data_IF_733447669263
#
_entry.id   IF_733447669263
#
_cell.length_a   1.000
_cell.length_b   1.000
_cell.length_c   1.000
_cell.angle_alpha   90.00
_cell.angle_beta   90.00
_cell.angle_gamma   90.00
#
_symmetry.space_group_name_H-M   'P 1'
#
loop_
_entity.id
_entity.type
_entity.pdbx_description
1 polymer ?
#
# COMPACT_ATOMS: atom_id res chain seq x y z
N UNK A 1 -14.30 -11.88 21.71
CA UNK A 1 -14.08 -10.05 22.52
C UNK A 1 -15.52 -9.33 21.97
N UNK A 2 -15.74 -8.66 23.36
CA UNK A 2 -16.46 -7.53 22.48
C UNK A 2 -15.94 -5.77 22.39
N UNK A 3 -16.60 -5.30 21.19
CA UNK A 3 -15.89 -4.55 20.49
C UNK A 3 -15.95 -2.95 21.33
N UNK A 4 -15.09 -2.65 21.86
CA UNK A 4 -14.91 -1.21 23.01
C UNK A 4 -13.27 -0.64 22.69
N UNK A 5 -13.19 0.53 22.80
CA UNK A 5 -12.18 1.20 23.09
C UNK A 5 -10.83 0.52 23.21
N UNK A 6 -10.41 -0.45 24.72
CA UNK A 6 -9.78 -0.74 25.34
C UNK A 6 -9.79 -1.96 24.53
N UNK A 7 -10.08 -2.49 24.22
CA UNK A 7 -9.99 -3.70 23.34
C UNK A 7 -9.40 -3.87 21.91
N UNK A 8 -9.93 -2.64 21.32
CA UNK A 8 -9.77 -2.26 19.86
C UNK A 8 -8.03 -1.45 20.48
N UNK A 9 -7.69 -0.96 20.92
CA UNK A 9 -6.35 -0.34 21.28
C UNK A 9 -5.16 -1.97 21.45
N UNK A 10 -5.97 -2.93 22.27
CA UNK A 10 -5.10 -3.64 22.85
C UNK A 10 -4.64 -4.60 21.65
N UNK A 11 -5.87 -4.93 20.94
CA UNK A 11 -5.50 -5.69 19.33
C UNK A 11 -4.71 -4.50 17.83
N UNK A 12 -4.30 -3.43 18.53
CA UNK A 12 -3.87 -2.37 17.17
C UNK A 12 -4.72 -2.59 16.34
N UNK A 13 -6.07 -2.34 16.06
CA UNK A 13 -6.83 -1.84 15.25
C UNK A 13 -7.11 -0.30 14.99
N UNK A 14 -6.12 0.30 15.17
CA UNK A 14 -6.16 1.91 14.62
C UNK A 14 -4.86 1.74 13.94
N UNK A 15 -4.99 2.94 12.57
CA UNK A 15 -3.85 2.56 11.83
C UNK A 15 -2.25 3.65 11.93
N UNK A 16 -2.38 3.40 13.65
CA UNK A 16 -0.87 3.79 13.95
C UNK A 16 -0.70 5.23 13.55
N UNK A 17 0.54 5.32 13.73
CA UNK A 17 1.43 6.67 13.43
C UNK A 17 2.21 6.79 11.93
N UNK A 18 1.92 8.22 11.72
CA UNK A 18 2.38 8.07 10.17
C UNK A 18 3.82 7.23 9.95
N UNK A 19 3.88 7.07 8.70
CA UNK A 19 5.36 6.39 8.36
C UNK A 19 6.09 7.21 7.12
N UNK A 20 7.26 7.42 7.81
CA UNK A 20 7.90 8.40 7.27
C UNK A 20 8.30 7.79 6.04
N UNK A 21 8.49 8.58 4.57
CA UNK A 21 9.20 7.61 3.59
C UNK A 21 9.81 9.13 2.52
N UNK A 22 10.75 8.75 1.85
CA UNK A 22 11.48 10.00 0.48
C UNK A 22 10.65 9.51 -0.82
N UNK A 23 10.07 11.14 -1.02
CA UNK A 23 10.01 10.24 -2.77
C UNK A 23 10.93 11.33 -3.90
N UNK A 24 11.03 10.99 -5.17
CA UNK A 24 11.53 11.73 -6.02
C UNK A 24 10.85 11.97 -7.55
N UNK A 25 10.60 12.93 -7.50
CA UNK A 25 10.10 12.88 -8.95
C UNK A 25 10.71 14.48 -9.88
N UNK A 26 10.39 13.86 -10.99
CA UNK A 26 11.14 15.39 -12.10
C UNK A 26 9.79 16.55 -11.98
N UNK A 27 10.32 17.25 -12.36
CA UNK A 27 9.72 18.42 -12.44
C UNK A 27 10.61 19.37 -13.72
N UNK A 28 9.73 19.66 -14.64
CA UNK A 28 10.17 19.66 -15.93
C UNK A 28 11.86 19.17 -16.22
N UNK A 29 13.04 19.82 -16.42
CA UNK A 29 14.61 19.41 -16.48
C UNK A 29 14.84 19.11 -14.86
N UNK A 30 14.41 19.45 -13.97
CA UNK A 30 14.63 18.86 -12.49
C UNK A 30 14.57 18.03 -11.71
N UNK A 31 15.28 17.00 -11.21
CA UNK A 31 14.73 15.54 -10.18
C UNK A 31 14.77 16.55 -8.86
N UNK A 32 13.68 16.34 -8.11
CA UNK A 32 13.65 16.62 -6.75
C UNK A 32 12.75 15.88 -6.02
N UNK A 33 13.65 15.78 -4.84
CA UNK A 33 13.40 14.38 -3.86
C UNK A 33 12.63 15.63 -1.97
N UNK A 34 11.92 15.08 -1.88
CA UNK A 34 11.29 15.57 -0.77
C UNK A 34 10.79 14.15 0.56
N UNK A 35 10.95 14.77 1.73
CA UNK A 35 10.79 13.17 2.68
C UNK A 35 8.98 13.95 2.52
N UNK A 36 8.06 12.89 3.16
CA UNK A 36 6.42 12.55 3.01
C UNK A 36 6.36 11.70 4.42
N UNK A 37 5.07 12.41 5.10
CA UNK A 37 4.86 11.18 6.15
C UNK A 37 3.20 10.76 5.54
N UNK A 38 3.18 9.27 5.51
CA UNK A 38 2.01 8.53 4.85
C UNK A 38 1.25 8.10 5.63
N UNK A 39 0.18 8.16 6.35
CA UNK A 39 -0.67 7.53 7.04
C UNK A 39 -1.40 6.30 6.09
N UNK A 40 -1.40 5.05 7.25
CA UNK A 40 -1.56 3.93 6.27
C UNK A 40 -3.24 4.11 6.48
N UNK A 41 -3.90 3.41 5.02
CA UNK A 41 -5.17 3.29 4.95
C UNK A 41 -6.35 3.02 6.16
N UNK A 42 -7.10 4.38 6.53
CA UNK A 42 -8.00 4.34 7.50
C UNK A 42 -9.03 4.33 7.50
N UNK A 43 -9.90 4.92 8.55
CA UNK A 43 -10.99 5.55 8.66
C UNK A 43 -11.20 7.05 7.53
N UNK A 44 -10.39 7.63 7.17
CA UNK A 44 -9.87 8.98 6.22
C UNK A 44 -9.78 8.72 5.24
N UNK A 45 -9.33 7.65 4.72
CA UNK A 45 -9.19 7.26 3.37
C UNK A 45 -10.59 6.48 2.73
N UNK A 46 -11.43 5.78 4.14
CA UNK A 46 -12.54 5.12 3.60
C UNK A 46 -13.82 6.29 3.75
N UNK A 47 -13.52 6.95 4.20
CA UNK A 47 -14.79 8.03 3.90
C UNK A 47 -14.63 9.07 2.52
N UNK A 48 -13.39 9.29 2.37
CA UNK A 48 -13.30 9.84 1.13
C UNK A 48 -13.33 8.87 -0.10
N UNK A 49 -13.09 7.27 0.09
CA UNK A 49 -13.61 6.54 -1.53
C UNK A 49 -14.98 6.72 -1.38
N UNK A 50 -15.91 6.64 -0.22
CA UNK A 50 -17.32 6.89 -0.22
C UNK A 50 -17.79 7.71 -0.92
N UNK A 51 -17.23 9.01 -0.80
CA UNK A 51 -17.78 10.44 -0.84
C UNK A 51 -17.25 10.46 -2.64
N UNK A 52 -16.10 9.74 -2.99
CA UNK A 52 -16.27 9.84 -4.21
C UNK A 52 -16.58 8.68 -5.19
N UNK A 53 -17.34 7.84 -4.53
CA UNK A 53 -18.42 6.67 -5.07
C UNK A 53 -19.72 7.60 -5.13
N UNK A 54 -19.97 8.31 -4.84
CA UNK A 54 -21.25 9.16 -4.33
C UNK A 54 -21.25 10.32 -5.61
N UNK A 55 -19.99 10.42 -6.30
CA UNK A 55 -19.23 11.70 -6.89
C UNK A 55 -19.29 13.06 -6.15
N UNK A 56 -19.21 12.79 -4.91
CA UNK A 56 -19.08 14.46 -4.31
C UNK A 56 -17.70 15.04 -4.39
N UNK A 57 -16.70 14.00 -4.26
CA UNK A 57 -14.87 14.48 -4.22
C UNK A 57 -14.39 13.46 -5.11
N UNK A 58 -13.28 14.34 -5.79
CA UNK A 58 -12.53 13.61 -6.33
C UNK A 58 -11.63 12.68 -5.62
N UNK A 59 -11.67 11.44 -6.13
CA UNK A 59 -11.43 9.72 -5.60
C UNK A 59 -9.81 9.89 -5.37
N UNK A 60 -8.94 10.53 -6.06
CA UNK A 60 -7.72 10.52 -6.17
C UNK A 60 -7.17 11.58 -5.36
N UNK A 61 -7.32 12.66 -5.47
CA UNK A 61 -7.32 13.98 -4.37
C UNK A 61 -7.78 13.48 -3.35
N UNK A 62 -8.73 12.95 -2.51
CA UNK A 62 -9.28 12.91 -1.83
C UNK A 62 -8.46 11.64 -1.22
N UNK A 63 -7.88 10.88 -1.80
CA UNK A 63 -7.18 9.62 -1.25
C UNK A 63 -5.79 10.09 -0.80
N UNK A 64 -5.11 10.84 -1.43
CA UNK A 64 -3.94 11.89 -1.65
C UNK A 64 -4.01 12.71 0.25
N UNK A 65 -5.10 13.39 -0.13
CA UNK A 65 -5.21 14.17 0.94
C UNK A 65 -5.25 13.52 2.46
N UNK A 66 -6.06 12.35 2.53
CA UNK A 66 -5.79 11.59 3.70
C UNK A 66 -4.87 10.76 4.37
N UNK A 67 -3.96 10.54 3.51
CA UNK A 67 -3.05 9.65 3.28
C UNK A 67 -1.73 10.63 3.85
N UNK A 68 -1.59 11.99 3.03
CA UNK A 68 -0.31 12.70 3.16
C UNK A 68 -0.38 13.59 4.51
N UNK A 69 0.29 13.41 5.54
CA UNK A 69 0.46 14.07 6.79
C UNK A 69 1.24 14.83 7.33
N UNK A 70 1.35 15.53 7.49
CA UNK A 70 2.53 16.05 8.61
C UNK A 70 3.18 15.40 10.09
N UNK A 71 4.02 15.93 10.79
CA UNK A 71 4.35 15.04 11.99
C UNK A 71 3.14 15.44 12.74
N UNK A 72 2.25 16.08 13.04
CA UNK A 72 1.02 15.74 13.92
C UNK A 72 0.19 15.04 13.50
N UNK A 73 -0.16 14.40 12.30
CA UNK A 73 -0.88 14.05 11.52
C UNK A 73 -2.13 14.70 11.13
N UNK A 74 -2.22 15.83 11.03
CA UNK A 74 -2.91 16.92 10.16
C UNK A 74 -2.52 16.57 8.48
N UNK A 75 -3.57 16.53 7.83
CA UNK A 75 -3.36 16.39 6.45
C UNK A 75 -2.34 17.92 6.12
N UNK A 76 -1.17 17.34 5.11
CA UNK A 76 -0.56 18.35 4.32
C UNK A 76 -1.22 19.19 3.37
N UNK A 77 -2.37 18.53 2.77
CA UNK A 77 -2.98 18.80 1.40
C UNK A 77 -4.71 19.21 1.70
N UNK A 78 -5.46 20.39 1.29
CA UNK A 78 -6.93 19.80 1.05
C UNK A 78 -7.30 19.34 -0.39
N UNK A 79 -8.75 18.33 -0.96
CA UNK A 79 -8.63 18.32 -1.95
C UNK A 79 -8.44 19.36 -3.22
N UNK A 80 -8.48 20.11 -2.80
CA UNK A 80 -8.78 21.44 -3.72
C UNK A 80 -7.65 21.78 -3.89
N UNK A 81 -6.76 21.90 -2.81
CA UNK A 81 -4.90 21.92 -3.42
C UNK A 81 -4.38 21.30 -4.56
N UNK A 82 -4.80 20.37 -4.33
CA UNK A 82 -4.07 18.62 -5.35
C UNK A 82 -5.36 19.39 -6.67
N UNK A 83 -6.05 19.47 -6.79
CA UNK A 83 -6.93 19.56 -8.25
C UNK A 83 -6.93 21.08 -8.71
N UNK A 84 -6.43 22.19 -7.73
CA UNK A 84 -6.03 23.42 -8.11
C UNK A 84 -7.14 24.30 -8.17
N UNK A 85 -8.54 23.76 -7.44
CA UNK A 85 -9.57 24.77 -6.98
C UNK A 85 -9.01 25.63 -6.41
N UNK A 86 -8.56 25.14 -5.19
CA UNK A 86 -7.91 26.38 -4.11
C UNK A 86 -7.38 27.77 -4.98
N UNK A 87 -6.52 27.57 -6.03
CA UNK A 87 -6.28 28.76 -6.46
C UNK A 87 -5.72 28.19 -7.94
N UNK A 88 -6.76 29.14 -8.98
CA UNK A 88 -6.65 28.83 -10.11
C UNK A 88 -5.18 29.19 -10.95
N UNK A 89 -4.55 30.42 -10.53
CA UNK A 89 -3.44 30.42 -10.83
C UNK A 89 -2.33 29.46 -10.74
N UNK A 90 -2.35 28.82 -9.71
CA UNK A 90 -1.34 28.06 -9.54
C UNK A 90 -1.49 26.63 -9.97
N UNK A 91 -2.97 26.10 -10.27
CA UNK A 91 -3.27 25.17 -11.08
C UNK A 91 -3.32 23.94 -10.25
N UNK A 92 -3.16 22.62 -10.83
CA UNK A 92 -3.44 21.39 -10.00
C UNK A 92 -2.11 21.32 -10.10
N UNK A 93 -2.04 19.92 -9.23
CA UNK A 93 -0.76 19.19 -8.63
C UNK A 93 0.19 18.58 -10.28
N UNK A 94 0.90 18.69 -9.75
CA UNK A 94 1.82 18.14 -11.05
C UNK A 94 1.57 16.75 -11.22
N UNK A 95 1.94 16.05 -12.30
CA UNK A 95 1.58 14.67 -13.13
C UNK A 95 2.51 13.59 -12.04
N UNK A 96 3.67 13.94 -12.25
CA UNK A 96 4.25 13.54 -11.82
C UNK A 96 5.03 13.12 -10.24
N UNK A 97 4.82 14.52 -9.59
CA UNK A 97 4.75 14.51 -8.14
C UNK A 97 3.30 13.77 -7.81
N UNK A 98 2.06 13.46 -8.64
CA UNK A 98 0.89 13.26 -8.15
C UNK A 98 1.20 11.71 -7.99
N UNK A 99 1.46 10.66 -9.25
CA UNK A 99 1.98 9.38 -9.33
C UNK A 99 3.24 9.22 -8.37
N UNK A 100 4.14 9.89 -7.78
CA UNK A 100 5.24 9.58 -6.66
C UNK A 100 4.39 9.26 -5.52
N UNK A 101 3.49 10.33 -5.33
CA UNK A 101 2.58 10.72 -4.01
C UNK A 101 1.85 8.92 -4.20
N UNK A 102 0.84 8.47 -5.32
CA UNK A 102 0.21 7.48 -5.23
C UNK A 102 1.12 6.48 -4.64
N UNK A 103 2.24 6.68 -5.32
CA UNK A 103 3.22 5.15 -5.24
C UNK A 103 3.48 4.87 -3.63
N UNK A 104 3.78 5.84 -3.14
CA UNK A 104 4.80 6.21 -2.08
C UNK A 104 2.71 5.17 -0.95
N UNK A 105 2.21 6.01 -1.17
CA UNK A 105 0.97 5.73 -0.56
C UNK A 105 1.06 3.89 -0.55
N UNK A 106 0.90 3.76 -1.85
CA UNK A 106 0.54 1.99 -2.33
C UNK A 106 1.51 1.40 -1.31
N UNK A 107 2.62 1.80 -0.88
CA UNK A 107 3.67 1.05 -0.74
C UNK A 107 3.35 0.62 1.13
N UNK A 108 3.32 1.71 1.98
CA UNK A 108 2.97 1.86 2.97
C UNK A 108 1.32 1.28 3.49
N UNK A 109 0.96 1.09 2.13
CA UNK A 109 -0.95 0.77 2.45
C UNK A 109 -0.20 -0.98 1.94
N UNK A 110 0.69 -1.15 1.60
CA UNK A 110 0.86 -2.95 1.01
C UNK A 110 0.26 -3.59 0.00
N UNK A 111 -0.33 -2.42 -0.87
CA UNK A 111 -1.13 -2.80 -2.36
C UNK A 111 -0.46 -3.52 -2.60
N UNK A 112 0.41 -4.08 -2.60
CA UNK A 112 0.75 -5.28 -3.79
C UNK A 112 1.61 -6.26 -2.89
N UNK A 113 1.38 -5.98 -1.43
CA UNK A 113 2.19 -7.46 -0.80
C UNK A 113 0.75 -8.34 -0.50
N UNK A 114 0.87 -9.24 -1.52
CA UNK A 114 0.40 -10.52 -1.03
C UNK A 114 0.92 -10.89 0.14
N UNK A 115 0.60 -11.81 1.32
CA UNK A 115 1.14 -11.77 2.74
C UNK A 115 1.20 -13.10 1.78
N UNK A 116 2.70 -13.55 1.50
CA UNK A 116 3.18 -14.74 1.12
C UNK A 116 2.37 -16.07 2.03
N UNK A 117 1.34 -16.61 1.89
CA UNK A 117 0.53 -17.79 2.68
C UNK A 117 1.56 -18.34 2.61
N UNK A 118 1.89 -19.46 4.17
CA UNK A 118 2.69 -20.50 4.37
C UNK A 118 3.45 -20.65 4.22
N UNK A 119 4.67 -20.53 5.21
CA UNK A 119 5.96 -21.72 5.43
C UNK A 119 5.62 -22.43 4.83
N UNK A 120 6.20 -23.29 3.74
CA UNK A 120 6.19 -24.69 3.11
C UNK A 120 7.30 -25.05 4.01
N UNK A 121 6.71 -26.28 4.98
CA UNK A 121 7.34 -26.80 5.34
C UNK A 121 7.12 -28.29 4.75
N UNK A 122 8.30 -28.37 4.44
CA UNK A 122 8.30 -29.47 3.09
C UNK A 122 7.99 -31.16 4.42
N UNK A 123 7.07 -31.64 4.61
CA UNK A 123 7.15 -32.58 4.37
C UNK A 123 7.72 -34.08 3.66
N UNK A 124 8.93 -33.95 3.65
CA UNK A 124 9.37 -35.03 2.90
C UNK A 124 9.11 -36.58 3.55
N UNK A 125 8.08 -37.02 3.79
CA UNK A 125 8.38 -38.46 3.65
C UNK A 125 8.95 -39.40 2.58
N UNK A 126 10.28 -39.39 3.07
CA UNK A 126 10.58 -40.34 2.23
C UNK A 126 10.33 -42.00 2.62
N UNK A 127 9.67 -42.64 1.66
CA UNK A 127 8.90 -43.57 1.36
C UNK A 127 10.46 -44.87 1.51
N UNK A 128 10.81 -45.59 2.42
CA UNK A 128 12.05 -46.49 2.02
C UNK A 128 11.05 -47.86 1.33
N UNK A 129 11.68 -47.55 0.45
CA UNK A 129 11.17 -49.02 -0.67
C UNK A 129 12.86 -49.81 -0.94
N UNK A 130 12.95 -50.39 0.03
CA UNK A 130 14.04 -51.58 -0.34
C UNK A 130 12.88 -52.72 -1.06
N UNK A 131 13.14 -53.55 -2.17
CA UNK A 131 13.66 -54.73 -2.70
C UNK A 131 14.80 -54.39 -4.08
N UNK A 132 15.22 -55.93 -4.04
CA UNK A 132 16.51 -56.69 -4.52
C UNK A 132 16.25 -56.68 -5.96
N UNK A 133 17.63 -57.20 -6.10
CA UNK A 133 17.96 -57.93 -7.87
C UNK A 133 17.06 -58.83 -8.36
N UNK A 134 16.84 -58.55 -9.78
CA UNK A 134 17.49 -60.36 -10.71
C UNK A 134 17.11 -59.59 -11.67
N UNK A 135 18.36 -60.23 -12.45
CA UNK A 135 18.47 -60.45 -14.25
C UNK A 135 17.42 -60.88 -14.81
N UNK A 136 17.29 -60.06 -16.18
CA UNK A 136 17.85 -61.19 -17.51
C UNK A 136 16.79 -60.79 -18.62
N UNK A 137 17.97 -60.38 -20.04
CA UNK A 137 17.67 -59.81 -21.24
C UNK A 137 16.81 -60.83 -21.60
N UNK A 138 16.40 -60.65 -22.95
CA UNK A 138 16.61 -61.79 -24.33
C UNK A 138 16.98 -60.18 -25.22
N UNK A 139 17.03 -61.19 -26.13
CA UNK A 139 17.73 -60.65 -27.43
C UNK A 139 16.88 -60.69 -28.99
N UNK A 140 16.41 -60.22 -29.97
CA UNK A 140 16.28 -60.72 -31.50
C UNK A 140 15.54 -59.56 -32.03
N UNK A 141 15.72 -58.66 -32.61
CA UNK A 141 15.81 -58.98 -33.91
C UNK A 141 14.89 -59.44 -34.83
#
# INVERSE_FOLDING_TARGET
>A
MKLSINNLKEVGAFTGAPVEKEITWKQGDAELTATVLVRPLGYLSAVSDVLAAGGKRDGIAGRIAACICDESGAPVFAVDDITGAADPERGALDGNLTMALLAVIAEVTGMGKTMSSATSTSSGTKSRSRSAAQSRKPKLA
#
